data_IF_855872667438
#
_entry.id   IF_855872667438
#
_cell.length_a   1.000
_cell.length_b   1.000
_cell.length_c   1.000
_cell.angle_alpha   90.00
_cell.angle_beta   90.00
_cell.angle_gamma   90.00
#
_symmetry.space_group_name_H-M   'P 1'
#
loop_
_entity.id
_entity.type
_entity.pdbx_description
1 polymer ?
#
# COMPACT_ATOMS: atom_id res chain seq x y z
N UNK A 1 19.43 -8.66 -18.28
CA UNK A 1 19.27 -7.94 -16.98
C UNK A 1 20.61 -7.24 -16.02
N UNK A 2 22.05 -7.44 -17.11
CA UNK A 2 23.09 -6.44 -16.66
C UNK A 2 22.56 -4.83 -16.87
N UNK A 3 22.10 -4.43 -18.16
CA UNK A 3 21.61 -2.78 -18.55
C UNK A 3 20.87 -2.19 -17.33
N UNK A 4 19.91 -2.85 -16.62
CA UNK A 4 18.72 -2.49 -15.88
C UNK A 4 19.32 -1.80 -14.56
N UNK A 5 20.13 -3.11 -13.59
CA UNK A 5 20.89 -2.75 -12.58
C UNK A 5 21.46 -1.42 -12.59
N UNK A 6 21.70 -1.09 -13.86
CA UNK A 6 22.75 0.07 -14.06
C UNK A 6 21.70 1.41 -14.96
N UNK A 7 20.23 1.26 -15.27
CA UNK A 7 19.71 2.05 -14.92
C UNK A 7 18.73 2.63 -13.66
N UNK A 8 18.62 1.76 -12.69
CA UNK A 8 18.21 2.02 -11.48
C UNK A 8 18.95 2.41 -10.61
N UNK A 9 20.32 2.31 -10.58
CA UNK A 9 21.33 2.80 -10.11
C UNK A 9 21.96 4.17 -10.82
N UNK A 10 20.97 4.18 -12.54
CA UNK A 10 21.24 6.06 -12.69
C UNK A 10 20.04 6.77 -12.43
N UNK A 11 19.08 5.98 -12.07
CA UNK A 11 17.82 6.97 -11.95
C UNK A 11 18.03 7.29 -10.10
N UNK A 12 18.32 6.35 -9.42
CA UNK A 12 18.94 6.74 -8.04
C UNK A 12 20.14 7.64 -7.82
N UNK A 13 21.23 8.05 -8.70
CA UNK A 13 22.19 9.08 -8.88
C UNK A 13 21.49 9.88 -9.50
N UNK A 14 20.38 9.99 -10.28
CA UNK A 14 19.63 11.23 -11.29
C UNK A 14 18.82 11.50 -9.81
N UNK A 15 18.25 10.87 -9.25
CA UNK A 15 17.34 11.61 -8.45
C UNK A 15 18.13 12.41 -6.88
N UNK A 16 19.12 11.64 -6.77
CA UNK A 16 20.05 11.95 -6.05
C UNK A 16 21.01 13.61 -6.31
N UNK A 17 20.69 13.80 -7.73
CA UNK A 17 21.79 14.64 -8.08
C UNK A 17 20.92 15.87 -8.96
N UNK A 18 19.58 15.76 -9.81
CA UNK A 18 18.24 16.59 -9.81
C UNK A 18 17.85 17.36 -8.42
N UNK A 19 18.53 17.26 -7.56
CA UNK A 19 17.56 17.54 -6.40
C UNK A 19 19.04 18.65 -5.77
N UNK A 20 20.11 19.06 -6.81
CA UNK A 20 21.05 20.30 -6.75
C UNK A 20 20.53 20.91 -8.25
N UNK A 21 20.23 22.41 -7.68
CA UNK A 21 21.27 23.20 -7.20
C UNK A 21 20.32 24.64 -6.67
N UNK A 22 21.40 25.42 -5.49
CA UNK A 22 20.90 26.34 -4.86
C UNK A 22 20.13 25.94 -3.44
N UNK A 23 20.22 26.09 -2.17
CA UNK A 23 21.05 27.04 -1.44
C UNK A 23 21.47 26.72 -0.23
N UNK A 24 22.76 27.27 -0.10
CA UNK A 24 23.67 26.58 0.86
C UNK A 24 23.53 26.61 2.67
N UNK A 25 23.07 26.64 3.31
CA UNK A 25 23.62 25.76 4.93
C UNK A 25 22.79 25.11 5.51
N UNK A 26 21.63 25.16 6.14
CA UNK A 26 20.78 24.91 7.06
C UNK A 26 19.93 23.69 6.52
N UNK A 27 19.85 23.75 4.48
CA UNK A 27 18.93 22.50 4.29
C UNK A 27 19.92 21.24 3.92
N UNK A 28 21.21 21.89 4.54
CA UNK A 28 21.92 20.06 4.39
C UNK A 28 20.95 18.88 5.43
N UNK A 29 20.75 19.40 6.36
CA UNK A 29 20.18 18.37 7.80
C UNK A 29 19.10 17.65 6.86
N UNK A 30 18.13 18.51 6.36
CA UNK A 30 16.98 18.30 5.67
C UNK A 30 16.75 17.05 4.26
N UNK A 31 17.60 17.63 4.03
CA UNK A 31 18.13 16.96 2.26
C UNK A 31 19.15 15.40 3.36
N UNK A 32 19.84 15.94 3.88
CA UNK A 32 20.61 14.50 4.02
C UNK A 32 19.36 13.45 4.98
N UNK A 33 18.52 13.68 5.91
CA UNK A 33 17.19 12.85 6.73
C UNK A 33 16.63 12.17 5.59
N UNK A 34 15.64 13.31 4.32
CA UNK A 34 15.69 12.48 2.96
C UNK A 34 16.03 12.04 2.49
N UNK A 35 17.32 11.90 1.76
CA UNK A 35 17.76 10.89 1.49
C UNK A 35 18.02 9.35 2.19
N UNK A 36 18.54 9.65 3.49
CA UNK A 36 18.40 8.62 4.19
C UNK A 36 17.42 7.81 4.23
N UNK A 37 16.24 8.76 4.62
CA UNK A 37 14.67 7.98 4.79
C UNK A 37 14.59 7.29 3.80
N UNK A 38 14.81 7.95 2.43
CA UNK A 38 14.80 7.21 1.04
C UNK A 38 15.15 6.38 0.61
N UNK A 39 16.63 6.22 0.90
CA UNK A 39 17.75 5.18 1.17
C UNK A 39 17.36 4.11 1.73
N UNK A 40 16.58 4.31 3.54
CA UNK A 40 15.95 3.38 3.86
C UNK A 40 14.65 2.48 3.47
N UNK A 41 13.90 3.24 2.83
CA UNK A 41 12.33 2.73 2.27
C UNK A 41 13.08 1.86 0.86
N UNK A 42 14.09 2.25 0.46
CA UNK A 42 14.55 1.59 -1.05
C UNK A 42 15.23 0.08 -0.52
N UNK A 43 15.80 0.73 0.44
CA UNK A 43 16.52 -1.02 1.43
C UNK A 43 15.37 -2.06 1.42
N UNK A 44 14.10 -1.27 2.26
CA UNK A 44 13.46 -2.22 2.88
C UNK A 44 12.80 -2.43 1.38
N UNK A 45 12.02 -2.11 0.67
CA UNK A 45 11.21 -2.40 -0.57
C UNK A 45 12.25 -3.43 -1.62
N UNK A 46 13.76 -3.06 -1.72
CA UNK A 46 14.65 -3.61 -2.90
C UNK A 46 15.70 -4.88 -2.12
N UNK A 47 15.66 -4.62 -0.58
CA UNK A 47 16.22 -6.20 -0.70
C UNK A 47 15.58 -7.51 -0.27
N UNK A 48 14.02 -7.59 -0.67
CA UNK A 48 12.88 -8.53 -0.91
C UNK A 48 13.41 -9.12 -2.67
N UNK A 49 14.07 -8.17 -3.35
CA UNK A 49 13.80 -8.14 -5.12
C UNK A 49 15.74 -8.45 -5.62
N UNK A 50 16.62 -8.43 -4.29
CA UNK A 50 18.01 -8.50 -4.53
C UNK A 50 18.71 -9.04 -3.64
N UNK A 51 17.98 -9.55 -2.38
CA UNK A 51 18.77 -10.55 -1.18
C UNK A 51 18.37 -11.84 -1.66
N UNK A 52 19.03 -12.91 -1.43
CA UNK A 52 19.11 -14.11 -1.28
C UNK A 52 18.44 -14.42 0.18
N UNK A 53 17.36 -15.30 -0.21
CA UNK A 53 16.62 -15.26 0.86
C UNK A 53 17.46 -16.89 1.98
N UNK A 54 17.62 -16.73 2.94
CA UNK A 54 18.00 -17.82 3.95
C UNK A 54 17.20 -19.12 3.72
N UNK A 55 17.39 -20.60 3.75
CA UNK A 55 16.73 -21.70 3.43
C UNK A 55 15.41 -21.86 4.18
N UNK A 56 15.48 -21.79 5.59
CA UNK A 56 15.11 -21.23 6.55
C UNK A 56 13.88 -20.23 6.95
N UNK A 57 13.80 -19.84 5.54
CA UNK A 57 12.53 -18.68 5.19
C UNK A 57 11.64 -19.34 4.19
N UNK A 58 12.42 -20.40 3.30
CA UNK A 58 11.58 -20.99 2.23
C UNK A 58 10.49 -22.13 3.22
N UNK A 59 8.99 -21.59 2.59
CA UNK A 59 8.22 -23.26 3.18
C UNK A 59 8.43 -24.45 3.11
N UNK A 60 9.20 -24.60 2.43
CA UNK A 60 9.93 -26.64 2.07
C UNK A 60 10.82 -26.60 3.47
N UNK A 61 11.15 -25.62 3.92
CA UNK A 61 11.77 -26.29 5.52
C UNK A 61 11.15 -26.48 6.17
N UNK A 62 9.65 -25.59 6.49
CA UNK A 62 9.33 -25.91 7.95
C UNK A 62 7.90 -26.73 7.63
N UNK A 63 7.38 -26.74 6.32
CA UNK A 63 6.17 -27.36 5.62
C UNK A 63 6.06 -27.66 4.15
N UNK A 64 7.05 -29.00 4.55
CA UNK A 64 6.92 -29.87 3.37
C UNK A 64 5.86 -29.46 1.96
N UNK A 65 4.84 -30.15 2.72
CA UNK A 65 3.23 -30.87 2.20
C UNK A 65 2.98 -29.69 1.28
N UNK A 66 2.30 -28.34 2.22
CA UNK A 66 2.44 -27.27 1.57
C UNK A 66 3.12 -26.36 0.73
N UNK A 67 4.63 -26.88 0.46
CA UNK A 67 5.54 -26.90 -0.42
C UNK A 67 5.03 -27.94 -1.50
N UNK A 68 4.77 -28.98 -1.62
CA UNK A 68 3.84 -29.71 -2.70
C UNK A 68 2.52 -29.08 -2.89
N UNK A 69 1.84 -28.30 -2.34
CA UNK A 69 0.86 -27.84 -3.08
C UNK A 69 1.00 -26.91 -3.72
N UNK A 70 1.94 -25.90 -3.36
CA UNK A 70 2.66 -24.51 -4.03
C UNK A 70 2.92 -25.18 -5.70
N UNK A 71 4.30 -26.52 -5.66
CA UNK A 71 4.46 -26.84 -6.72
C UNK A 71 3.75 -27.35 -8.06
N UNK A 72 2.33 -28.05 -6.76
CA UNK A 72 0.59 -28.06 -7.70
C UNK A 72 0.71 -27.42 -8.63
N UNK A 73 -0.05 -25.70 -7.70
CA UNK A 73 0.01 -24.29 -7.84
C UNK A 73 0.70 -24.37 -9.17
N UNK A 74 1.95 -24.42 -9.31
CA UNK A 74 3.04 -23.79 -10.81
C UNK A 74 2.57 -24.55 -11.84
N UNK A 75 2.19 -25.93 -11.85
CA UNK A 75 2.23 -26.33 -12.60
C UNK A 75 0.47 -26.29 -13.49
N UNK A 76 -0.59 -25.92 -12.51
CA UNK A 76 -2.20 -25.95 -12.37
C UNK A 76 -2.17 -24.07 -13.40
N UNK A 77 -1.11 -23.14 -13.02
CA UNK A 77 -0.83 -21.54 -13.18
C UNK A 77 0.06 -21.24 -13.90
N UNK A 78 0.40 -21.57 -14.75
CA UNK A 78 1.91 -21.07 -15.85
C UNK A 78 1.78 -19.83 -16.28
N UNK A 79 0.83 -18.82 -16.28
CA UNK A 79 0.35 -17.34 -16.69
C UNK A 79 0.65 -16.52 -15.11
N UNK A 80 0.48 -17.63 -14.13
CA UNK A 80 0.99 -16.72 -12.74
C UNK A 80 2.64 -16.53 -12.53
N UNK A 81 3.52 -17.23 -13.12
CA UNK A 81 4.54 -17.84 -13.19
C UNK A 81 5.49 -17.84 -11.50
N UNK A 82 4.51 -18.69 -11.10
CA UNK A 82 4.78 -19.14 -9.97
C UNK A 82 5.96 -19.81 -9.45
N UNK A 83 6.90 -20.23 -10.35
CA UNK A 83 7.90 -21.02 -10.61
C UNK A 83 9.03 -19.57 -10.77
N UNK A 84 9.09 -18.62 -11.05
CA UNK A 84 10.18 -17.57 -10.24
C UNK A 84 9.66 -16.92 -9.49
N UNK A 85 9.14 -17.45 -8.73
CA UNK A 85 8.30 -16.87 -7.54
C UNK A 85 8.95 -17.75 -6.19
N UNK A 86 9.30 -16.76 -4.95
CA UNK A 86 9.52 -17.41 -3.89
C UNK A 86 8.75 -17.71 -2.72
N UNK A 87 8.42 -18.81 -2.60
CA UNK A 87 7.27 -19.04 -1.76
C UNK A 87 7.68 -19.44 0.20
N UNK A 88 7.88 -18.18 0.96
CA UNK A 88 8.28 -17.72 2.61
C UNK A 88 7.22 -17.62 3.77
N UNK A 89 7.86 -18.48 4.66
CA UNK A 89 7.14 -18.61 6.01
C UNK A 89 7.65 -17.32 6.90
N UNK A 90 8.63 -16.40 6.22
CA UNK A 90 9.65 -15.64 7.11
C UNK A 90 9.78 -14.51 6.13
N UNK A 91 9.90 -13.52 6.89
CA UNK A 91 10.56 -12.18 6.73
C UNK A 91 11.51 -11.64 7.09
N UNK A 92 12.61 -10.95 6.67
CA UNK A 92 13.39 -10.41 7.50
C UNK A 92 12.89 -8.92 8.75
N UNK A 93 13.11 -8.82 9.51
CA UNK A 93 13.24 -7.82 10.56
C UNK A 93 11.10 -7.47 10.98
N UNK A 94 10.47 -8.97 10.49
CA UNK A 94 8.86 -9.63 10.84
C UNK A 94 9.27 -10.60 11.89
N UNK A 95 8.76 -10.44 12.73
CA UNK A 95 8.34 -12.24 13.74
C UNK A 95 7.23 -12.56 12.94
N UNK A 96 7.38 -13.91 12.79
CA UNK A 96 6.25 -15.17 12.09
C UNK A 96 4.74 -14.77 12.47
N UNK A 97 4.32 -14.88 13.58
CA UNK A 97 3.34 -14.96 14.24
C UNK A 97 2.36 -13.34 13.38
N UNK A 98 3.31 -12.14 12.68
CA UNK A 98 2.83 -11.06 12.23
C UNK A 98 2.69 -11.18 10.99
N UNK A 99 3.27 -12.42 9.85
CA UNK A 99 2.74 -11.97 8.89
C UNK A 99 2.02 -12.61 8.05
N UNK A 100 1.61 -12.06 7.15
CA UNK A 100 -0.02 -12.61 6.77
C UNK A 100 0.15 -12.96 4.96
N UNK A 101 -0.53 -13.15 4.51
CA UNK A 101 -0.59 -13.18 3.01
C UNK A 101 -0.53 -11.96 2.51
N UNK A 102 0.88 -11.98 1.72
CA UNK A 102 1.24 -10.75 0.87
C UNK A 102 2.37 -11.14 -0.01
N UNK A 103 3.04 -9.79 -1.01
CA UNK A 103 3.86 -9.83 -1.63
C UNK A 103 5.34 -8.73 -1.06
N UNK A 104 6.30 -9.24 -1.61
CA UNK A 104 7.88 -8.64 -1.57
C UNK A 104 8.59 -8.61 -2.65
N UNK A 105 8.41 -7.88 -3.91
CA UNK A 105 9.00 -8.37 -5.40
C UNK A 105 8.51 -9.77 -5.46
N UNK A 106 9.35 -10.53 -5.89
CA UNK A 106 8.87 -11.93 -6.67
C UNK A 106 8.94 -12.67 -4.96
N UNK A 107 8.70 -12.04 -3.92
CA UNK A 107 8.55 -12.91 -2.75
C UNK A 107 7.14 -13.21 -2.68
N UNK A 108 6.39 -14.28 -2.36
CA UNK A 108 4.73 -14.17 -1.23
C UNK A 108 4.90 -15.05 -0.23
N UNK A 109 4.59 -14.15 0.63
CA UNK A 109 4.53 -14.84 2.26
C UNK A 109 3.07 -15.00 2.75
N UNK A 110 3.16 -16.18 3.55
CA UNK A 110 1.68 -16.50 4.06
C UNK A 110 1.94 -17.01 5.50
N UNK A 111 0.82 -16.85 6.04
CA UNK A 111 0.85 -16.64 7.42
C UNK A 111 1.16 -17.91 8.20
N UNK A 112 1.43 -18.00 8.84
CA UNK A 112 1.82 -19.19 10.05
C UNK A 112 0.54 -20.05 10.28
N UNK A 113 -0.60 -19.49 10.43
CA UNK A 113 -1.88 -20.02 11.20
C UNK A 113 -2.51 -20.73 9.49
N UNK A 114 -2.18 -20.41 8.33
CA UNK A 114 -2.67 -20.86 7.03
C UNK A 114 -1.94 -21.98 6.31
N UNK A 115 -0.39 -21.85 6.65
CA UNK A 115 0.35 -22.71 6.52
C UNK A 115 0.40 -23.84 7.21
N UNK A 116 0.13 -24.33 8.49
CA UNK A 116 -0.38 -24.99 9.72
C UNK A 116 -1.64 -26.03 9.24
N UNK A 117 -2.78 -25.25 8.93
CA UNK A 117 -3.35 -25.96 8.20
C UNK A 117 -3.63 -26.30 7.02
N UNK A 118 -2.77 -25.57 5.67
CA UNK A 118 -2.25 -26.05 4.59
C UNK A 118 -1.76 -27.30 4.41
N UNK A 119 -0.47 -27.27 5.17
CA UNK A 119 0.24 -28.56 5.64
C UNK A 119 -0.56 -29.59 6.31
N UNK A 120 -1.25 -29.46 7.49
CA UNK A 120 -2.28 -30.60 7.75
C UNK A 120 -3.20 -31.10 6.30
N UNK A 121 -4.24 -30.15 5.95
CA UNK A 121 -5.22 -30.93 5.20
C UNK A 121 -4.48 -31.19 3.53
N UNK A 122 -3.21 -30.92 3.14
CA UNK A 122 -2.38 -31.44 2.03
C UNK A 122 -1.85 -32.48 2.40
N UNK A 123 -1.65 -32.79 3.28
CA UNK A 123 -0.97 -34.24 4.12
C UNK A 123 -2.46 -35.20 3.88
N UNK A 124 -3.64 -34.96 4.35
CA UNK A 124 -4.09 -35.87 3.85
C UNK A 124 -4.67 -36.01 2.90
N UNK A 125 -4.68 -35.00 1.93
CA UNK A 125 -5.10 -35.35 0.17
C UNK A 125 -4.31 -36.28 0.07
N UNK A 126 -2.68 -35.86 0.02
CA UNK A 126 -1.51 -37.08 -0.68
C UNK A 126 -1.51 -38.32 0.13
N UNK A 127 -2.00 -38.43 1.04
CA UNK A 127 -2.02 -39.77 1.33
C UNK A 127 -3.56 -40.60 1.39
N UNK A 128 -4.39 -39.96 0.26
CA UNK A 128 -5.64 -40.75 -0.19
C UNK A 128 -6.85 -40.06 0.90
N UNK A 129 -6.37 -39.66 1.97
CA UNK A 129 -8.07 -39.24 2.62
C UNK A 129 -8.87 -38.24 1.83
N UNK A 130 -10.25 -38.75 2.31
CA UNK A 130 -10.86 -37.53 1.99
C UNK A 130 -11.06 -36.21 2.69
N UNK A 131 -11.05 -35.42 2.04
CA UNK A 131 -11.20 -33.85 2.12
C UNK A 131 -12.70 -33.56 3.05
N UNK A 132 -12.72 -32.88 3.89
CA UNK A 132 -13.77 -32.72 4.14
C UNK A 132 -14.82 -31.04 3.17
N UNK A 133 -15.72 -30.42 2.99
CA UNK A 133 -16.12 -29.54 2.34
C UNK A 133 -15.21 -28.22 3.06
N UNK A 134 -15.00 -28.20 4.09
CA UNK A 134 -14.53 -26.96 5.04
C UNK A 134 -12.96 -27.28 4.29
N UNK A 135 -12.37 -28.10 4.37
CA UNK A 135 -10.52 -28.24 4.12
C UNK A 135 -10.84 -28.20 2.33
N UNK A 136 -11.92 -28.41 1.80
CA UNK A 136 -12.21 -28.37 0.13
C UNK A 136 -11.83 -26.64 -0.26
N UNK A 137 -12.99 -25.95 0.73
CA UNK A 137 -13.38 -24.23 0.28
C UNK A 137 -12.09 -23.79 0.68
N UNK A 138 -11.12 -24.20 2.14
CA UNK A 138 -10.07 -23.66 2.67
C UNK A 138 -8.92 -23.60 1.13
N UNK A 139 -8.63 -25.01 0.63
CA UNK A 139 -7.58 -25.13 -0.41
C UNK A 139 -8.06 -24.03 -1.44
N UNK A 140 -9.58 -23.88 -1.98
CA UNK A 140 -9.67 -22.96 -3.60
C UNK A 140 -10.05 -21.84 -2.87
N UNK A 141 -9.52 -21.16 -1.70
CA UNK A 141 -9.59 -19.95 -1.29
C UNK A 141 -8.12 -19.65 -1.10
N UNK A 142 -7.50 -20.05 -0.60
CA UNK A 142 -5.45 -20.69 -0.92
C UNK A 142 -5.10 -20.10 -2.15
N UNK A 143 -5.76 -21.06 -2.95
CA UNK A 143 -5.63 -21.29 -4.29
C UNK A 143 -5.95 -19.50 -5.34
N UNK A 144 -7.15 -19.13 -5.03
CA UNK A 144 -7.46 -17.67 -4.97
C UNK A 144 -6.60 -16.81 -4.82
N UNK A 145 -6.40 -16.72 -3.23
CA UNK A 145 -5.47 -15.85 -2.42
C UNK A 145 -3.66 -15.70 -3.21
N UNK A 146 -3.36 -17.00 -2.97
CA UNK A 146 -2.24 -17.43 -4.06
C UNK A 146 -1.89 -16.41 -5.33
N UNK A 147 -3.34 -16.95 -6.40
CA UNK A 147 -3.17 -15.45 -7.30
C UNK A 147 -3.41 -14.03 -7.57
N UNK A 148 -3.93 -13.71 -6.46
CA UNK A 148 -4.22 -12.28 -6.05
C UNK A 148 -2.88 -11.76 -5.49
N UNK A 149 -1.68 -12.82 -4.62
CA UNK A 149 -0.64 -12.31 -4.50
C UNK A 149 0.67 -12.35 -5.55
N UNK A 150 0.44 -13.32 -6.92
CA UNK A 150 0.99 -13.41 -7.84
C UNK A 150 0.74 -11.98 -9.04
N UNK A 151 -0.33 -11.65 -8.93
CA UNK A 151 -1.00 -10.43 -9.29
C UNK A 151 -0.31 -9.51 -8.78
N UNK A 152 -0.16 -9.56 -8.12
CA UNK A 152 0.90 -8.30 -7.37
C UNK A 152 2.21 -8.52 -7.64
N UNK A 153 3.07 -9.39 -7.67
CA UNK A 153 4.22 -9.34 -8.06
C UNK A 153 4.22 -9.62 -9.65
N UNK A 154 3.12 -10.02 -10.51
CA UNK A 154 3.67 -10.17 -11.86
C UNK A 154 3.46 -8.06 -12.32
N UNK A 155 3.03 -7.43 -11.85
CA UNK A 155 2.54 -6.04 -12.39
C UNK A 155 3.25 -5.18 -11.36
N UNK A 156 4.52 -5.95 -10.81
CA UNK A 156 6.09 -4.93 -10.08
C UNK A 156 5.28 -4.47 -8.85
N UNK A 157 4.25 -4.78 -8.05
CA UNK A 157 3.73 -3.85 -7.25
C UNK A 157 4.68 -2.85 -6.07
N UNK A 158 5.63 -3.60 -5.57
CA UNK A 158 6.78 -3.22 -4.70
C UNK A 158 7.45 -2.19 -5.41
N UNK A 159 7.81 -2.44 -6.70
CA UNK A 159 8.68 -1.38 -6.97
C UNK A 159 7.63 -0.01 -8.02
N UNK A 160 6.70 -0.14 -8.03
CA UNK A 160 5.83 0.89 -8.24
C UNK A 160 5.41 1.55 -6.98
N UNK A 161 5.38 1.02 -5.73
CA UNK A 161 5.65 2.03 -4.52
C UNK A 161 6.74 2.75 -4.56
N UNK A 162 7.82 2.17 -4.35
CA UNK A 162 9.06 3.04 -4.13
C UNK A 162 8.56 3.98 -5.60
N UNK A 163 8.42 3.72 -6.78
CA UNK A 163 8.52 5.01 -7.77
C UNK A 163 7.54 6.21 -7.32
N UNK A 164 6.41 5.48 -6.71
CA UNK A 164 5.45 6.51 -6.67
C UNK A 164 5.82 7.26 -4.93
N UNK A 165 6.26 6.81 -3.77
CA UNK A 165 6.69 6.97 -3.04
C UNK A 165 7.79 8.53 -3.45
N UNK A 166 8.85 7.47 -3.87
CA UNK A 166 9.84 9.09 -3.98
C UNK A 166 9.51 10.01 -5.08
N UNK A 167 8.33 9.83 -5.90
CA UNK A 167 7.90 10.71 -7.14
C UNK A 167 6.84 12.00 -6.51
N UNK A 168 6.20 11.01 -5.69
CA UNK A 168 5.23 12.05 -4.72
C UNK A 168 5.62 12.71 -3.72
N UNK A 169 6.91 12.17 -2.65
CA UNK A 169 7.54 13.09 -1.89
C UNK A 169 8.43 14.10 -2.10
N UNK A 170 9.34 13.93 -3.20
CA UNK A 170 9.93 14.65 -3.88
C UNK A 170 9.57 15.58 -4.50
N UNK A 171 8.67 15.43 -5.29
CA UNK A 171 7.85 16.35 -6.01
C UNK A 171 6.94 17.56 -5.15
N UNK A 172 6.45 16.99 -4.45
CA UNK A 172 6.10 17.73 -2.80
C UNK A 172 7.08 18.93 -2.14
N UNK A 173 8.24 18.02 -2.05
CA UNK A 173 9.29 18.94 -1.17
C UNK A 173 9.18 20.03 -2.26
N UNK A 174 9.89 19.49 -3.59
CA UNK A 174 10.23 20.99 -4.36
C UNK A 174 9.14 21.65 -4.52
N UNK A 175 7.61 21.52 -4.75
CA UNK A 175 6.77 22.67 -4.78
C UNK A 175 6.30 23.45 -3.45
N UNK A 176 6.88 23.16 -2.02
CA UNK A 176 6.98 22.59 -0.82
C UNK A 176 8.42 24.39 -0.65
N UNK A 177 9.38 23.78 -1.66
CA UNK A 177 10.42 25.10 -1.68
C UNK A 177 10.25 26.01 -2.45
N UNK A 178 10.06 25.66 -3.69
CA UNK A 178 9.65 26.84 -4.57
C UNK A 178 7.99 27.92 -3.86
N UNK A 179 7.07 27.08 -3.33
CA UNK A 179 6.48 28.17 -2.60
C UNK A 179 6.97 28.97 -1.25
N UNK A 180 7.65 28.19 -0.66
CA UNK A 180 8.67 29.21 0.48
C UNK A 180 9.64 30.34 -0.52
N UNK A 181 10.21 29.85 -1.24
CA UNK A 181 11.12 30.86 -1.96
C UNK A 181 10.04 31.79 -2.95
N UNK A 182 9.13 32.19 -3.40
CA UNK A 182 8.67 32.57 -3.65
C UNK A 182 7.41 33.35 -2.82
N UNK A 183 7.39 33.48 -2.06
CA UNK A 183 6.08 34.09 -0.84
C UNK A 183 6.95 34.16 0.66
N UNK A 184 7.64 33.27 0.75
CA UNK A 184 8.15 33.97 2.44
C UNK A 184 8.12 35.21 2.81
N UNK A 185 9.53 35.52 1.74
CA UNK A 185 9.51 37.31 2.17
C UNK A 185 8.53 38.35 2.14
N UNK A 186 7.24 38.00 0.95
CA UNK A 186 6.01 39.01 0.81
C UNK A 186 4.85 38.39 2.54
N UNK A 187 4.96 37.38 2.64
CA UNK A 187 4.00 36.96 4.07
C UNK A 187 4.74 37.42 5.27
N UNK A 188 5.81 37.35 5.38
CA UNK A 188 6.81 37.85 7.01
C UNK A 188 6.87 39.51 6.65
N UNK A 189 6.50 39.91 5.30
CA UNK A 189 6.50 41.53 5.34
C UNK A 189 5.14 42.33 5.86
N UNK A 190 3.97 40.86 4.95
CA UNK A 190 2.61 41.59 5.43
C UNK A 190 2.63 41.35 6.71
N UNK A 191 2.87 40.01 7.41
CA UNK A 191 2.84 40.02 9.08
C UNK A 191 3.43 41.15 10.19
N UNK A 192 4.53 41.57 9.37
CA UNK A 192 4.99 42.47 10.09
C UNK A 192 4.67 43.63 10.50
N UNK A 193 4.13 44.36 8.89
CA UNK A 193 3.19 45.63 8.86
C UNK A 193 2.03 45.60 9.74
N UNK A 194 1.24 43.98 9.96
CA UNK A 194 -0.20 43.97 11.16
C UNK A 194 0.40 44.20 12.25
N UNK A 195 1.62 43.26 12.66
CA UNK A 195 2.06 43.06 14.04
C UNK A 195 2.17 44.90 14.47
N UNK A 196 3.15 45.75 13.57
CA UNK A 196 3.43 46.77 13.60
C UNK A 196 2.66 48.07 14.39
N UNK A 197 1.51 47.37 13.73
CA UNK A 197 0.61 48.82 13.92
C UNK A 197 -0.54 48.08 16.01
N UNK A 198 -0.30 47.15 15.92
CA UNK A 198 -1.23 46.40 17.03
C UNK A 198 -0.32 46.70 18.26
N UNK A 199 1.52 46.20 18.39
CA UNK A 199 2.04 46.20 19.02
C UNK A 199 3.05 47.18 19.36
N UNK A 200 3.34 47.58 20.15
CA UNK A 200 4.57 48.66 20.63
C UNK A 200 6.52 47.90 20.73
N UNK A 201 6.49 46.91 21.75
CA UNK A 201 7.14 46.54 21.32
C UNK A 201 7.40 45.80 21.00
N UNK A 202 9.07 45.67 20.31
CA UNK A 202 9.88 44.72 19.14
C UNK A 202 10.00 43.13 19.66
N UNK A 203 10.48 43.31 21.19
CA UNK A 203 10.43 41.22 21.03
C UNK A 203 9.35 40.83 21.03
N UNK A 204 8.27 41.23 21.64
CA UNK A 204 6.70 41.05 20.75
C UNK A 204 6.43 40.75 20.04
N UNK A 205 6.85 41.61 18.83
CA UNK A 205 6.61 42.13 17.78
C UNK A 205 7.45 40.68 16.76
N UNK A 206 8.47 40.41 17.01
CA UNK A 206 9.11 39.30 16.44
C UNK A 206 8.89 38.19 16.64
N UNK A 207 8.64 37.68 18.08
CA UNK A 207 8.00 36.70 18.24
C UNK A 207 6.59 36.22 17.72
N UNK A 208 5.53 37.47 17.52
CA UNK A 208 4.12 36.86 17.29
C UNK A 208 4.77 36.61 15.61
N UNK A 209 5.78 37.57 14.64
CA UNK A 209 5.79 37.28 13.17
C UNK A 209 6.63 35.75 13.11
N UNK A 210 7.61 35.56 13.97
CA UNK A 210 8.28 34.01 14.38
C UNK A 210 7.28 32.87 14.16
N UNK A 211 6.02 32.89 15.54
CA UNK A 211 5.60 32.20 15.55
C UNK A 211 4.20 32.02 14.31
N UNK A 212 3.88 33.17 13.86
CA UNK A 212 3.03 33.08 12.63
C UNK A 212 3.74 32.19 11.32
N UNK A 213 4.79 32.52 11.31
CA UNK A 213 5.81 31.65 9.96
C UNK A 213 5.97 30.35 10.48
N UNK A 214 6.16 30.21 11.31
CA UNK A 214 5.62 28.64 12.32
C UNK A 214 4.69 27.91 11.68
N UNK A 215 3.68 28.73 11.79
CA UNK A 215 2.61 27.68 11.94
C UNK A 215 1.91 27.66 10.51
N UNK A 216 2.19 28.76 9.63
CA UNK A 216 2.48 28.34 8.10
C UNK A 216 2.98 27.18 7.40
N UNK A 217 4.14 27.18 8.07
CA UNK A 217 4.96 25.50 7.28
C UNK A 217 4.46 24.90 8.00
N UNK A 218 4.07 24.64 9.76
CA UNK A 218 3.23 23.65 10.09
C UNK A 218 1.78 23.21 8.84
N UNK A 219 1.20 24.15 8.52
CA UNK A 219 -0.34 24.14 7.82
C UNK A 219 0.43 23.24 6.09
N UNK A 220 1.82 23.72 6.20
CA UNK A 220 2.29 23.34 4.44
C UNK A 220 2.54 21.88 4.42
N UNK A 221 3.34 21.46 5.97
CA UNK A 221 3.49 20.20 6.04
C UNK A 221 2.48 18.97 6.54
N UNK A 222 0.93 19.31 7.28
CA UNK A 222 0.08 18.76 7.30
C UNK A 222 -0.32 18.51 5.59
N UNK A 223 -0.63 19.65 4.69
CA UNK A 223 -1.19 19.24 3.59
C UNK A 223 -0.52 18.31 2.36
N UNK A 224 0.79 19.00 2.89
CA UNK A 224 1.89 17.41 2.21
C UNK A 224 1.49 16.08 2.90
N UNK A 225 1.37 15.99 4.06
CA UNK A 225 1.27 14.72 4.66
C UNK A 225 -0.14 14.30 4.42
N UNK A 226 -1.25 14.98 4.05
CA UNK A 226 -2.59 14.57 3.51
C UNK A 226 -2.15 14.10 2.11
N UNK A 227 -1.68 14.98 1.42
CA UNK A 227 -2.15 14.92 -0.45
C UNK A 227 -0.82 13.35 -0.59
N UNK A 228 -0.09 13.06 0.30
CA UNK A 228 1.10 12.14 -0.10
C UNK A 228 0.17 10.68 0.77
N UNK A 229 -0.65 10.91 1.45
CA UNK A 229 -1.87 9.78 2.23
C UNK A 229 -2.66 9.74 1.06
N UNK A 230 -3.51 10.69 0.93
CA UNK A 230 -4.85 10.40 -0.39
C UNK A 230 -4.03 9.70 -1.80
N UNK A 231 -3.14 10.63 -2.19
CA UNK A 231 -2.37 9.62 -3.26
C UNK A 231 -2.02 8.22 -3.15
N UNK A 232 -1.10 7.76 -2.28
CA UNK A 232 -1.04 6.41 -1.63
C UNK A 232 -2.20 5.69 -1.71
N UNK A 233 -3.56 6.46 -1.07
CA UNK A 233 -4.27 5.05 -0.71
C UNK A 233 -4.94 4.86 -2.32
N UNK A 234 -5.36 5.78 -2.98
CA UNK A 234 -5.56 5.91 -4.47
C UNK A 234 -4.90 4.74 -5.14
N UNK A 235 -3.49 5.10 -5.11
CA UNK A 235 -2.82 3.86 -5.81
C UNK A 235 -3.12 2.44 -5.20
N UNK A 236 -2.67 2.02 -3.90
CA UNK A 236 -2.81 1.09 -3.33
C UNK A 236 -3.83 0.01 -3.82
N UNK A 237 -5.22 0.58 -3.95
CA UNK A 237 -6.45 0.21 -4.15
C UNK A 237 -6.43 0.08 -5.75
N UNK A 238 -5.98 0.78 -6.65
CA UNK A 238 -5.94 0.41 -8.16
C UNK A 238 -5.27 -1.05 -8.14
N UNK A 239 -3.93 -1.11 -7.75
CA UNK A 239 -3.36 -2.27 -7.50
C UNK A 239 -4.45 -3.20 -6.99
N UNK A 240 -4.49 -3.25 -5.60
CA UNK A 240 -5.15 -4.43 -4.88
C UNK A 240 -6.91 -4.49 -6.26
N UNK A 241 -6.96 -3.99 -6.57
CA UNK A 241 -8.15 -4.02 -7.91
C UNK A 241 -7.61 -5.02 -9.62
N UNK A 242 -6.56 -4.40 -9.44
CA UNK A 242 -5.64 -5.48 -10.70
C UNK A 242 -5.49 -6.32 -10.14
N UNK A 243 -4.68 -6.98 -8.89
CA UNK A 243 -4.54 -8.02 -7.98
C UNK A 243 -5.84 -9.21 -8.12
N UNK A 244 -7.10 -8.64 -7.83
CA UNK A 244 -8.08 -8.73 -7.61
C UNK A 244 -8.54 -9.56 -9.20
N UNK A 245 -8.73 -8.56 -10.18
CA UNK A 245 -8.53 -9.35 -11.62
C UNK A 245 -7.99 -10.28 -12.17
N UNK A 246 -6.64 -10.07 -11.92
CA UNK A 246 -5.58 -11.25 -12.57
C UNK A 246 -6.04 -12.41 -11.27
N UNK A 247 -6.25 -12.54 -10.01
CA UNK A 247 -7.01 -13.52 -9.67
C UNK A 247 -8.04 -14.10 -10.18
N UNK A 248 -9.11 -13.25 -10.47
CA UNK A 248 -10.16 -13.65 -10.81
C UNK A 248 -10.61 -14.10 -12.33
N UNK A 249 -9.63 -13.60 -13.03
CA UNK A 249 -9.21 -14.05 -14.78
C UNK A 249 -8.66 -14.92 -14.88
N UNK A 250 -8.06 -15.92 -13.86
CA UNK A 250 -7.22 -17.44 -13.83
C UNK A 250 -7.32 -18.04 -12.89
N UNK A 251 -7.79 -18.04 -11.93
CA UNK A 251 -8.44 -18.57 -10.83
C UNK A 251 -9.45 -20.04 -11.33
N UNK A 252 -8.96 -21.20 -11.18
CA UNK A 252 -9.99 -22.25 -11.40
C UNK A 252 -12.05 -21.61 -10.93
N UNK A 253 -12.66 -21.98 -11.57
CA UNK A 253 -14.26 -21.66 -11.57
C UNK A 253 -14.73 -22.29 -10.41
N UNK A 254 -14.07 -23.19 -9.60
CA UNK A 254 -14.60 -23.47 -8.24
C UNK A 254 -14.05 -22.57 -7.02
N UNK A 255 -13.29 -21.50 -7.68
CA UNK A 255 -12.34 -21.24 -6.32
C UNK A 255 -13.23 -18.91 -6.23
N UNK A 256 -13.88 -18.77 -7.02
CA UNK A 256 -15.00 -17.87 -7.65
C UNK A 256 -15.95 -17.87 -6.30
N UNK A 257 -16.70 -18.35 -6.28
CA UNK A 257 -17.72 -18.62 -5.06
C UNK A 257 -17.28 -18.59 -3.56
N UNK A 258 -15.87 -19.30 -3.50
CA UNK A 258 -15.46 -19.54 -2.40
C UNK A 258 -14.80 -17.92 -2.01
N UNK A 259 -14.03 -17.02 -2.60
CA UNK A 259 -13.82 -16.01 -2.98
C UNK A 259 -14.78 -15.20 -2.20
N UNK A 260 -16.33 -15.29 -2.86
CA UNK A 260 -17.43 -14.52 -2.82
C UNK A 260 -17.51 -14.88 -1.10
N UNK A 261 -17.32 -15.67 -1.04
CA UNK A 261 -18.45 -16.35 0.60
C UNK A 261 -17.35 -15.56 1.52
N UNK A 262 -15.86 -15.41 1.12
CA UNK A 262 -15.09 -15.00 2.39
C UNK A 262 -15.28 -13.62 2.27
N UNK A 263 -15.32 -12.81 1.12
CA UNK A 263 -15.23 -11.42 1.27
C UNK A 263 -16.96 -10.83 1.95
N UNK A 264 -17.61 -11.81 2.02
CA UNK A 264 -19.06 -11.86 2.36
C UNK A 264 -19.16 -11.81 3.76
N UNK A 265 -18.19 -12.94 4.27
CA UNK A 265 -18.11 -13.23 5.80
C UNK A 265 -17.76 -12.19 6.24
N UNK A 266 -16.61 -11.18 5.71
CA UNK A 266 -16.24 -10.39 6.47
C UNK A 266 -16.53 -8.96 6.65
N UNK A 267 -17.70 -8.55 5.02
CA UNK A 267 -18.61 -7.64 5.14
C UNK A 267 -19.25 -7.38 5.95
N UNK A 268 -19.91 -9.01 6.86
CA UNK A 268 -20.86 -9.07 7.75
C UNK A 268 -19.96 -8.87 8.61
N UNK A 269 -18.80 -9.28 9.34
CA UNK A 269 -18.53 -9.28 10.84
C UNK A 269 -17.70 -7.51 10.87
N UNK A 270 -17.06 -7.04 9.71
CA UNK A 270 -17.21 -5.67 9.85
C UNK A 270 -17.62 -4.32 9.74
N UNK A 271 -18.97 -4.68 8.91
CA UNK A 271 -19.42 -3.37 8.43
C UNK A 271 -20.44 -2.60 9.64
N UNK A 272 -20.96 -3.43 10.93
CA UNK A 272 -21.09 -2.57 11.59
C UNK A 272 -20.02 -2.05 12.53
N UNK A 273 -18.86 -1.64 12.42
CA UNK A 273 -17.48 -1.09 13.11
C UNK A 273 -17.59 0.13 12.06
N UNK A 274 -17.99 -0.30 10.98
CA UNK A 274 -17.65 0.94 9.57
C UNK A 274 -18.45 1.54 9.70
N UNK A 275 -19.78 1.27 9.67
CA UNK A 275 -20.97 2.30 10.09
C UNK A 275 -20.40 3.32 11.45
N UNK A 276 -20.09 2.47 12.34
CA UNK A 276 -19.82 3.57 13.84
C UNK A 276 -18.58 4.83 13.16
N UNK A 277 -17.78 4.43 12.39
CA UNK A 277 -16.84 5.11 12.43
C UNK A 277 -17.01 6.24 11.59
N UNK A 278 -17.75 5.78 10.36
CA UNK A 278 -18.09 6.78 9.21
C UNK A 278 -19.39 7.60 9.72
N UNK A 279 -19.75 7.10 11.64
CA UNK A 279 -20.81 8.19 12.13
C UNK A 279 -19.60 9.23 13.14
N UNK A 280 -18.92 8.57 13.68
CA UNK A 280 -17.97 9.46 14.26
C UNK A 280 -17.14 10.05 13.79
N UNK A 281 -16.88 9.99 12.37
CA UNK A 281 -16.02 11.18 11.41
C UNK A 281 -16.79 12.29 11.37
N UNK A 282 -18.46 11.96 10.69
CA UNK A 282 -19.22 12.96 10.17
C UNK A 282 -19.59 13.89 11.40
N UNK A 283 -19.74 13.80 13.05
CA UNK A 283 -19.53 14.49 14.18
C UNK A 283 -17.81 15.69 14.03
N UNK A 284 -16.93 15.03 13.72
CA UNK A 284 -15.76 15.25 13.79
C UNK A 284 -15.33 16.41 12.62
N UNK A 285 -15.82 15.91 11.46
CA UNK A 285 -15.96 16.28 9.82
C UNK A 285 -16.35 18.11 10.12
N UNK A 286 -17.91 18.05 10.87
CA UNK A 286 -19.01 18.97 11.04
C UNK A 286 -18.04 20.29 11.66
N UNK A 287 -17.30 19.78 12.67
CA UNK A 287 -16.33 20.77 13.48
C UNK A 287 -15.45 21.10 13.30
N UNK A 288 -14.61 20.11 11.91
CA UNK A 288 -12.94 20.67 11.38
C UNK A 288 -13.55 21.71 10.23
N UNK A 289 -14.90 21.31 9.70
CA UNK A 289 -15.34 22.73 8.67
C UNK A 289 -15.83 23.78 9.40
N UNK A 290 -16.14 24.25 10.47
CA UNK A 290 -16.23 25.68 11.20
C UNK A 290 -15.12 26.22 11.44
N UNK A 291 -13.88 24.85 11.70
CA UNK A 291 -12.60 25.92 12.10
C UNK A 291 -11.53 25.83 11.13
N UNK A 292 -11.79 25.30 9.78
CA UNK A 292 -11.14 25.37 8.60
C UNK A 292 -11.44 26.88 7.87
N UNK A 293 -10.32 28.37 8.07
CA UNK A 293 -10.72 29.28 7.18
C UNK A 293 -10.38 29.01 5.44
N UNK A 294 -10.63 27.87 5.10
CA UNK A 294 -9.98 27.72 3.69
C UNK A 294 -11.14 26.77 3.34
N UNK A 295 -11.68 27.38 2.01
CA UNK A 295 -13.01 26.87 1.15
C UNK A 295 -12.49 25.59 0.57
N UNK A 296 -11.83 24.57 1.29
CA UNK A 296 -11.38 23.01 0.73
C UNK A 296 -12.59 22.42 1.17
N UNK A 297 -13.20 21.48 1.17
CA UNK A 297 -14.35 20.44 0.94
C UNK A 297 -13.28 19.27 1.61
N UNK A 298 -12.52 19.52 2.43
CA UNK A 298 -12.00 18.34 3.46
C UNK A 298 -12.91 17.90 3.75
N UNK A 299 -13.97 17.46 3.62
CA UNK A 299 -15.36 17.16 4.22
C UNK A 299 -15.38 15.40 2.89
N UNK A 300 -15.11 16.64 1.74
CA UNK A 300 -15.39 15.57 0.44
C UNK A 300 -14.44 14.59 0.61
N UNK A 301 -12.86 15.63 0.68
CA UNK A 301 -11.98 15.03 0.78
C UNK A 301 -11.75 13.50 1.49
N UNK A 302 -12.29 14.20 2.77
CA UNK A 302 -11.69 12.88 4.11
C UNK A 302 -12.80 11.47 3.37
N UNK A 303 -14.11 12.77 3.25
CA UNK A 303 -15.21 10.98 3.00
C UNK A 303 -14.45 10.55 1.65
N UNK A 304 -13.68 11.12 0.18
CA UNK A 304 -13.55 9.92 -1.06
C UNK A 304 -12.25 9.21 0.01
N UNK A 305 -11.49 9.69 1.12
CA UNK A 305 -10.92 8.18 1.81
C UNK A 305 -11.03 7.84 2.81
N UNK A 306 -12.27 8.15 3.52
CA UNK A 306 -13.15 7.24 4.38
C UNK A 306 -14.15 6.65 4.25
N UNK A 307 -14.62 7.04 2.96
CA UNK A 307 -15.71 6.28 2.44
C UNK A 307 -15.94 4.88 1.96
N UNK A 308 -14.44 4.71 2.37
CA UNK A 308 -13.98 3.07 1.86
C UNK A 308 -13.80 2.18 3.08
N UNK A 309 -14.59 2.14 4.32
CA UNK A 309 -14.60 1.63 5.60
C UNK A 309 -12.97 1.71 6.10
N UNK A 310 -13.34 0.80 7.13
CA UNK A 310 -12.02 0.47 8.34
C UNK A 310 -10.39 0.43 7.47
N UNK A 311 -10.38 0.11 6.10
CA UNK A 311 -9.65 -0.42 5.54
C UNK A 311 -9.61 0.41 4.58
N UNK A 312 -9.33 1.84 4.51
CA UNK A 312 -9.32 2.76 3.25
C UNK A 312 -7.86 2.45 2.12
N UNK A 313 -7.26 1.50 2.57
CA UNK A 313 -6.20 0.78 1.46
C UNK A 313 -6.50 0.06 0.67
N UNK A 314 -7.76 -0.74 0.88
CA UNK A 314 -8.30 -1.85 -0.27
C UNK A 314 -10.15 -1.35 -0.72
N UNK A 315 -9.88 -2.04 -1.75
CA UNK A 315 -11.44 -1.80 -2.31
C UNK A 315 -12.29 -1.97 -1.54
N UNK A 316 -13.62 -1.92 -1.86
CA UNK A 316 -15.10 -2.29 -0.70
C UNK A 316 -15.41 -3.64 -0.87
N UNK A 317 -15.56 -4.81 0.04
CA UNK A 317 -15.93 -5.87 -0.12
C UNK A 317 -16.55 -6.59 -1.29
N UNK A 318 -17.83 -5.37 -1.32
CA UNK A 318 -19.05 -5.13 -2.07
C UNK A 318 -18.35 -5.02 -3.91
N UNK A 319 -17.11 -4.11 -3.74
CA UNK A 319 -16.59 -3.77 -4.90
C UNK A 319 -16.44 -5.21 -5.32
N UNK A 320 -14.81 -5.64 -4.22
CA UNK A 320 -14.23 -6.92 -5.03
C UNK A 320 -15.01 -8.22 -5.24
N UNK A 321 -16.52 -8.24 -4.36
CA UNK A 321 -17.88 -9.26 -5.03
C UNK A 321 -18.30 -9.15 -6.01
N UNK A 322 -18.59 -7.74 -6.23
CA UNK A 322 -18.92 -7.58 -8.03
C UNK A 322 -18.24 -7.90 -8.83
N UNK A 323 -16.48 -7.48 -9.11
CA UNK A 323 -15.70 -8.17 -9.86
C UNK A 323 -15.58 -9.53 -10.22
N UNK A 324 -15.69 -10.10 -8.99
CA UNK A 324 -16.01 -11.84 -8.62
C UNK A 324 -17.20 -12.72 -9.81
N UNK A 325 -18.24 -11.65 -9.32
CA UNK A 325 -19.86 -12.15 -9.90
C UNK A 325 -19.51 -12.17 -11.91
N UNK A 326 -19.28 -10.67 -11.93
CA UNK A 326 -18.80 -10.06 -13.32
C UNK A 326 -18.20 -11.57 -14.09
N UNK A 327 -16.71 -11.59 -13.41
CA UNK A 327 -15.88 -12.94 -13.68
C UNK A 327 -16.36 -13.91 -14.39
N UNK A 328 -17.34 -14.14 -13.29
CA UNK A 328 -18.19 -15.46 -13.35
C UNK A 328 -19.22 -15.67 -14.46
N UNK A 329 -20.10 -14.75 -14.98
CA UNK A 329 -21.02 -14.35 -15.78
C UNK A 329 -20.40 -14.63 -16.92
N UNK A 330 -19.13 -13.33 -16.82
CA UNK A 330 -18.38 -13.80 -17.97
C UNK A 330 -18.04 -14.88 -18.66
N UNK A 331 -17.74 -15.39 -17.86
CA UNK A 331 -17.46 -17.23 -17.72
C UNK A 331 -18.36 -17.88 -18.82
N UNK A 332 -19.31 -17.82 -18.40
CA UNK A 332 -20.80 -18.38 -18.80
C UNK A 332 -21.20 -18.54 -19.91
N UNK A 333 -21.08 -16.58 -20.22
CA UNK A 333 -21.13 -16.47 -21.26
C UNK A 333 -20.23 -17.08 -22.77
N UNK A 334 -19.37 -16.91 -22.47
CA UNK A 334 -18.31 -17.77 -23.36
C UNK A 334 -18.08 -18.98 -23.22
N UNK A 335 -18.42 -19.39 -22.26
CA UNK A 335 -18.85 -21.34 -22.39
C UNK A 335 -20.19 -21.74 -23.07
N UNK A 336 -21.19 -20.70 -23.16
CA UNK A 336 -21.94 -20.83 -23.89
C UNK A 336 -22.11 -20.65 -25.60
N UNK A 337 -21.03 -20.24 -25.77
CA UNK A 337 -20.74 -19.80 -27.60
C UNK A 337 -20.13 -21.11 -27.98
N UNK A 338 -19.28 -21.75 -27.18
CA UNK A 338 -18.46 -23.47 -27.49
C UNK A 338 -19.99 -24.25 -27.65
#
# INVERSE_FOLDING_TARGET
MKNFKLQAFLMMLISCHVVMPVAWTEQKQNASILISLVAAYYAYNLIPYYADQPAEFYVSHSYPHAQLWYEEMIVKYPQAHLDKKNFLHMRYGISIEKISWGVGGNNIYVSQVDLIYLESVYSKKINGQELSSQELDFLYLTEWALLHEAGHAELNYSLHAAVLALGCFTTLEIIKMVYKESTDDACKKSIESIVATCFADDVIKNYIVSAAMWMRYGAMNCLQGLSLGVLTTLWVRDQEMQADNFANQHAATDCLPIAIRFFEYFADQYQPSIDRIVEELKEDADFMSELAYFDIDIIDLIKSVTYFGKDPMHPSFDYRIQSIRDEIERRLEKGSQV
#
